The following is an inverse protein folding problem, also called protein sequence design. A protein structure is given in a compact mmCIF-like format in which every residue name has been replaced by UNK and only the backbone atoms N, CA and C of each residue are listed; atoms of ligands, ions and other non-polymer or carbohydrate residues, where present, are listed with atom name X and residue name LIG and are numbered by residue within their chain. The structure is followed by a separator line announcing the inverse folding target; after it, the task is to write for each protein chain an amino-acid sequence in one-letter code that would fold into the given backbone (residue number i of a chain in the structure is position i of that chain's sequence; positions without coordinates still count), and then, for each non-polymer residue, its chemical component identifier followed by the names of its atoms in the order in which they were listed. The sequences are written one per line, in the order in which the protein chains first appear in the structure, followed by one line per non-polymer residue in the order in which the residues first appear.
data_IF_558201871700
#
_entry.id   IF_558201871700
#
_cell.length_a   1.000
_cell.length_b   1.000
_cell.length_c   1.000
_cell.angle_alpha   90.00
_cell.angle_beta   90.00
_cell.angle_gamma   90.00
#
_symmetry.space_group_name_H-M   'P 1'
#
loop_
_entity.id
_entity.type
_entity.pdbx_description
1 polymer ?
#
# COMPACT_ATOMS: atom_id res chain seq x y z
N UNK A 1 23.50 -7.60 8.47
CA UNK A 1 22.11 -8.18 8.14
C UNK A 1 21.09 -7.68 7.31
N UNK A 2 21.08 -8.17 6.21
CA UNK A 2 19.56 -7.61 5.50
C UNK A 2 18.11 -6.78 6.15
N UNK A 3 17.97 -5.63 6.07
CA UNK A 3 16.55 -5.59 6.37
C UNK A 3 15.77 -4.69 5.56
N UNK A 4 14.67 -5.61 4.60
CA UNK A 4 13.81 -5.31 3.41
C UNK A 4 12.75 -5.67 3.12
N UNK A 5 11.63 -4.82 3.68
CA UNK A 5 10.36 -5.43 3.47
C UNK A 5 9.70 -4.27 2.00
N UNK A 6 9.31 -5.69 1.35
CA UNK A 6 8.52 -5.27 -0.25
C UNK A 6 7.51 -5.24 -0.41
N UNK A 7 6.82 -4.48 -1.31
CA UNK A 7 5.38 -4.77 -1.66
C UNK A 7 5.81 -4.62 -3.07
N UNK A 8 5.33 -5.83 -3.80
CA UNK A 8 4.81 -5.99 -5.47
C UNK A 8 3.94 -6.79 -5.84
N UNK A 9 3.55 -5.35 -6.70
CA UNK A 9 1.92 -5.03 -7.47
C UNK A 9 2.47 -5.27 -8.72
N UNK A 10 1.70 -6.25 -9.36
CA UNK A 10 1.74 -6.49 -10.81
C UNK A 10 0.41 -6.77 -11.92
N UNK A 11 0.15 -6.58 -12.97
CA UNK A 11 -0.94 -7.76 -13.76
C UNK A 11 -0.33 -8.30 -14.32
N UNK A 12 -0.95 -9.23 -15.02
CA UNK A 12 -1.15 -9.99 -16.24
C UNK A 12 -2.38 -10.76 -16.62
N UNK A 13 -2.33 -11.44 -18.28
CA UNK A 13 -3.81 -11.51 -18.75
C UNK A 13 -4.49 -12.79 -18.36
N UNK A 14 -3.55 -13.45 -17.27
CA UNK A 14 -4.57 -14.87 -16.66
C UNK A 14 -5.21 -14.35 -15.27
N UNK A 15 -4.28 -14.12 -14.65
CA UNK A 15 -4.27 -13.99 -13.11
C UNK A 15 -4.99 -12.52 -12.87
N UNK A 16 -4.69 -11.63 -13.66
CA UNK A 16 -5.29 -9.58 -13.59
C UNK A 16 -4.33 -9.16 -12.43
N UNK A 17 -4.93 -8.53 -12.00
CA UNK A 17 -4.22 -7.19 -10.69
C UNK A 17 -3.89 -8.11 -9.20
N UNK A 18 -2.48 -8.44 -9.02
CA UNK A 18 -2.08 -9.08 -8.11
C UNK A 18 -1.08 -8.24 -7.38
N UNK A 19 -1.08 -8.35 -5.87
CA UNK A 19 -0.42 -7.55 -4.77
C UNK A 19 0.07 -8.97 -4.08
N UNK A 20 1.38 -8.73 -3.44
CA UNK A 20 2.57 -9.67 -3.12
C UNK A 20 2.64 -8.69 -1.73
N UNK A 21 2.77 -8.69 -0.37
CA UNK A 21 3.54 -8.23 0.57
C UNK A 21 4.70 -8.94 0.99
N UNK A 22 5.88 -8.61 0.57
CA UNK A 22 7.19 -9.41 1.31
C UNK A 22 7.30 -8.99 2.95
N UNK A 23 7.28 -9.43 3.82
CA UNK A 23 7.46 -8.69 5.58
C UNK A 23 9.10 -8.75 5.61
N UNK A 24 9.45 -8.09 6.66
CA UNK A 24 11.16 -8.49 7.09
C UNK A 24 11.51 -9.88 7.38
N UNK A 25 10.74 -10.97 7.62
CA UNK A 25 10.52 -12.24 7.64
C UNK A 25 11.00 -12.89 6.42
N UNK A 26 10.64 -12.32 5.23
CA UNK A 26 11.19 -13.13 3.83
C UNK A 26 10.10 -14.29 3.70
N UNK A 27 8.73 -14.05 4.38
CA UNK A 27 7.61 -14.80 3.60
C UNK A 27 6.60 -14.27 2.43
N UNK A 28 6.04 -14.67 1.53
CA UNK A 28 5.72 -13.90 0.45
C UNK A 28 3.84 -14.29 0.85
N UNK A 29 3.31 -13.26 0.73
CA UNK A 29 2.33 -13.61 1.42
C UNK A 29 0.79 -12.26 0.19
N UNK A 30 -0.17 -12.75 -0.89
CA UNK A 30 -1.08 -12.26 -1.65
C UNK A 30 -1.66 -12.12 -0.95
N UNK A 31 -2.37 -10.80 -1.03
CA UNK A 31 -3.07 -9.59 -0.28
C UNK A 31 -3.79 -8.89 -1.25
N UNK A 32 -5.54 -8.63 -0.71
CA UNK A 32 -6.05 -7.17 -1.62
C UNK A 32 -5.24 -5.88 -1.44
N UNK A 33 -4.63 -6.09 -0.57
CA UNK A 33 -3.79 -4.71 -0.66
C UNK A 33 -2.96 -4.85 0.40
N UNK A 34 -1.82 -4.12 0.34
CA UNK A 34 -0.69 -3.91 0.96
C UNK A 34 0.00 -2.79 1.92
N UNK A 35 0.44 -2.50 3.01
CA UNK A 35 0.59 -0.82 3.61
C UNK A 35 1.87 -1.62 4.12
N UNK A 36 2.83 -0.56 4.02
CA UNK A 36 4.49 -0.96 4.20
C UNK A 36 5.46 0.44 4.98
N UNK A 37 6.69 0.18 5.67
CA UNK A 37 7.18 1.25 6.13
C UNK A 37 6.94 1.58 7.73
N UNK A 38 7.52 3.02 7.79
CA UNK A 38 7.36 3.14 8.78
C UNK A 38 5.93 4.29 9.35
N UNK A 39 5.35 4.46 8.54
CA UNK A 39 4.01 5.12 8.14
C UNK A 39 2.63 3.95 8.13
N UNK A 40 3.05 3.16 7.85
CA UNK A 40 2.01 2.42 7.72
C UNK A 40 1.05 2.07 8.74
N UNK A 41 1.71 2.30 10.23
CA UNK A 41 1.00 1.83 11.43
C UNK A 41 0.19 2.77 11.91
N UNK A 42 0.16 3.89 10.87
CA UNK A 42 -1.28 5.04 11.13
C UNK A 42 -2.40 4.72 10.28
N UNK A 43 -2.30 3.88 9.17
CA UNK A 43 -3.28 3.44 8.10
C UNK A 43 -4.11 2.19 7.98
N UNK A 44 -3.79 1.57 9.01
CA UNK A 44 -4.91 0.36 9.58
C UNK A 44 -6.59 0.58 9.92
N UNK A 45 -6.68 1.81 10.75
CA UNK A 45 -7.90 2.31 11.15
C UNK A 45 -8.46 2.96 9.73
N UNK A 46 -7.65 3.49 8.96
CA UNK A 46 -8.07 4.43 7.57
C UNK A 46 -8.74 3.29 6.76
N UNK A 47 -7.77 2.30 6.45
CA UNK A 47 -8.12 1.12 5.31
C UNK A 47 -9.23 0.19 5.92
N UNK A 48 -9.28 0.40 7.04
CA UNK A 48 -10.39 -0.68 7.87
C UNK A 48 -11.99 -0.14 7.26
N UNK A 49 -11.68 1.52 7.59
CA UNK A 49 -12.93 1.91 7.35
C UNK A 49 -13.09 2.67 5.91
N UNK A 50 -12.39 2.50 5.61
CA UNK A 50 -12.52 3.37 3.78
C UNK A 50 -12.09 2.53 2.01
N UNK A 51 -11.20 1.19 2.92
CA UNK A 51 -10.71 0.48 1.64
C UNK A 51 -11.95 -0.35 1.16
N UNK A 52 -12.17 -0.65 -0.02
CA UNK A 52 -13.27 -1.82 -0.73
C UNK A 52 -12.59 -1.96 -1.84
N UNK A 53 -13.10 -3.35 -2.05
CA UNK A 53 -12.98 -4.07 -3.42
C UNK A 53 -13.77 -3.65 -4.27
N UNK A 54 -13.35 -3.63 -6.09
CA UNK A 54 -13.89 -2.91 -6.70
C UNK A 54 -14.47 -1.71 -7.09
N UNK A 55 -13.22 -0.71 -6.22
CA UNK A 55 -12.96 0.93 -6.39
C UNK A 55 -12.56 1.27 -7.91
N UNK A 56 -13.17 2.08 -8.51
CA UNK A 56 -12.69 2.60 -9.83
C UNK A 56 -11.56 3.35 -9.79
N UNK A 57 -10.66 3.30 -11.20
CA UNK A 57 -9.38 4.03 -11.07
C UNK A 57 -9.16 5.18 -10.45
N UNK A 58 -10.28 5.93 -10.89
CA UNK A 58 -10.22 7.37 -9.89
C UNK A 58 -10.47 7.41 -8.67
N UNK A 59 -11.15 6.50 -7.98
CA UNK A 59 -11.10 6.32 -6.57
C UNK A 59 -10.36 5.83 -5.42
N UNK A 60 -9.53 4.49 -6.19
CA UNK A 60 -8.28 3.96 -6.05
C UNK A 60 -7.25 5.14 -5.91
N UNK A 61 -7.20 5.61 -6.89
CA UNK A 61 -6.30 6.90 -6.89
C UNK A 61 -6.23 7.80 -6.04
N UNK A 62 -7.16 8.27 -5.74
CA UNK A 62 -7.70 9.27 -4.67
C UNK A 62 -7.48 8.70 -3.57
N UNK A 63 -7.92 7.95 -3.24
CA UNK A 63 -7.72 6.81 -1.79
C UNK A 63 -6.45 6.33 -1.23
N UNK A 64 -5.65 6.28 -2.53
CA UNK A 64 -4.02 5.89 -2.17
C UNK A 64 -3.10 7.22 -2.10
N UNK A 65 -3.70 8.29 -2.78
CA UNK A 65 -3.30 9.77 -2.53
C UNK A 65 -3.69 10.18 -1.12
N UNK A 66 -4.93 9.98 -0.18
CA UNK A 66 -5.37 10.07 0.46
C UNK A 66 -4.53 9.32 1.61
N UNK A 67 -4.15 8.26 1.93
CA UNK A 67 -3.69 7.01 2.53
C UNK A 67 -2.07 7.34 2.95
N UNK A 68 -1.47 7.92 1.87
CA UNK A 68 0.52 8.17 1.88
C UNK A 68 0.09 9.32 2.81
N UNK A 69 -0.97 10.46 2.14
CA UNK A 69 -0.66 12.00 2.51
C UNK A 69 -0.97 11.57 4.54
N UNK A 70 -2.02 10.57 4.82
CA UNK A 70 -1.90 10.76 6.10
C UNK A 70 -0.97 10.12 6.92
N UNK A 71 -0.20 9.43 6.26
CA UNK A 71 0.97 8.68 6.99
C UNK A 71 2.01 9.65 6.57
N UNK A 72 2.45 10.93 6.05
CA UNK A 72 2.85 11.94 5.80
C UNK A 72 2.44 13.00 7.03
N UNK A 73 1.54 13.36 7.57
CA UNK A 73 1.06 13.99 8.24
C UNK A 73 1.16 13.70 9.57
N UNK A 74 1.91 12.15 10.08
CA UNK A 74 2.27 11.69 11.39
C UNK A 74 3.78 10.72 11.91
N UNK A 75 3.77 10.74 10.73
CA UNK A 75 5.00 9.88 10.55
C UNK A 75 6.39 10.51 10.14
N UNK A 76 7.19 11.05 11.11
CA UNK A 76 8.12 11.87 11.14
C UNK A 76 9.29 11.29 10.05
N UNK A 77 9.05 10.34 9.92
CA UNK A 77 10.32 9.50 8.76
C UNK A 77 9.50 9.23 6.98
N UNK A 78 8.42 9.98 7.22
CA UNK A 78 7.41 9.89 6.08
C UNK A 78 7.52 11.09 5.39
N UNK A 79 7.70 11.69 4.28
CA UNK A 79 7.64 12.74 3.96
C UNK A 79 7.99 13.39 2.64
N UNK A 80 7.92 14.46 1.65
CA UNK A 80 7.93 15.06 0.58
C UNK A 80 6.10 15.01 -0.29
N UNK A 81 6.24 14.31 -1.52
CA UNK A 81 5.41 13.99 -2.31
C UNK A 81 4.66 12.42 -2.34
N UNK A 82 3.53 12.46 -3.00
CA UNK A 82 2.91 11.25 -3.43
C UNK A 82 3.12 11.14 -4.55
N UNK A 83 3.89 9.98 -4.85
CA UNK A 83 3.79 9.41 -6.33
C UNK A 83 3.35 8.08 -6.77
N UNK A 84 2.37 8.29 -7.52
CA UNK A 84 0.89 7.48 -8.03
C UNK A 84 1.76 6.76 -9.46
N UNK A 85 1.34 5.70 -10.02
CA UNK A 85 1.62 4.95 -11.25
C UNK A 85 0.03 3.86 -11.57
N UNK A 86 -0.39 3.71 -12.58
CA UNK A 86 -1.44 3.41 -12.51
C UNK A 86 -1.52 2.72 -14.11
#
# INVERSE_FOLDING_TARGET
MLQTGLIIGGWDKYEGGKIYGVPLGGTILEQPFAIGGSGSTYLYGFFDQEWREGMTKDEAEKFVVKAVSLAIARDGASGGVVRTVT
#
